data_IF_168731947736
#
_entry.id   IF_168731947736
#
_cell.length_a   1.000
_cell.length_b   1.000
_cell.length_c   1.000
_cell.angle_alpha   90.00
_cell.angle_beta   90.00
_cell.angle_gamma   90.00
#
_symmetry.space_group_name_H-M   'P 1'
#
loop_
_entity.id
_entity.type
_entity.pdbx_description
1 polymer ?
#
# COMPACT_ATOMS: atom_id res chain seq x y z
N UNK A 1 7.69 2.85 -6.76
CA UNK A 1 9.28 1.80 -7.30
C UNK A 1 9.98 3.35 -7.54
N UNK A 2 11.38 3.43 -6.75
CA UNK A 2 12.28 4.25 -7.49
C UNK A 2 13.09 3.81 -8.73
N UNK A 3 13.33 2.67 -9.25
CA UNK A 3 14.16 2.53 -9.88
C UNK A 3 13.24 1.85 -11.25
N UNK A 4 13.57 1.56 -12.89
CA UNK A 4 12.89 1.29 -13.58
C UNK A 4 12.62 -0.48 -13.96
N UNK A 5 11.55 -0.78 -14.29
CA UNK A 5 11.17 -2.36 -14.39
C UNK A 5 12.58 -2.53 -14.98
N UNK A 6 13.72 -3.92 -14.64
CA UNK A 6 13.99 -4.36 -15.46
C UNK A 6 14.11 -5.25 -16.63
N UNK A 7 14.78 -5.01 -17.54
CA UNK A 7 14.86 -5.15 -19.07
C UNK A 7 15.02 -6.66 -19.82
N UNK A 8 15.30 -7.55 -18.54
CA UNK A 8 15.83 -9.03 -18.89
C UNK A 8 15.90 -9.70 -17.17
N UNK A 9 15.77 -10.63 -17.98
CA UNK A 9 15.49 -11.61 -16.48
C UNK A 9 16.41 -12.16 -16.45
N UNK A 10 16.97 -11.17 -15.18
CA UNK A 10 18.63 -12.14 -14.49
C UNK A 10 18.92 -11.94 -12.95
N UNK A 11 19.59 -12.88 -12.59
CA UNK A 11 19.66 -12.60 -10.97
C UNK A 11 20.27 -10.99 -10.75
N UNK A 12 18.83 -10.78 -9.34
CA UNK A 12 19.05 -9.80 -8.78
C UNK A 12 19.59 -9.88 -7.67
N UNK A 13 20.57 -8.78 -7.16
CA UNK A 13 21.08 -8.54 -5.79
C UNK A 13 20.39 -7.78 -4.91
N UNK A 14 20.63 -8.56 -3.35
CA UNK A 14 20.27 -7.50 -2.96
C UNK A 14 19.84 -5.87 -2.43
N UNK A 15 21.19 -5.59 -2.95
CA UNK A 15 21.09 -4.17 -3.37
C UNK A 15 20.49 -3.53 -3.97
N UNK A 16 20.04 -3.99 -5.07
CA UNK A 16 19.68 -3.52 -6.34
C UNK A 16 18.15 -3.30 -5.86
N UNK A 17 17.81 -4.93 -5.58
CA UNK A 17 16.26 -4.83 -4.98
C UNK A 17 15.53 -3.91 -3.82
N UNK A 18 16.69 -3.43 -3.03
CA UNK A 18 16.56 -2.80 -1.48
C UNK A 18 16.32 -1.04 -2.50
N UNK A 19 17.79 -0.91 -3.67
CA UNK A 19 17.24 0.03 -4.03
C UNK A 19 15.42 0.50 -4.94
N UNK A 20 15.12 -0.51 -5.44
CA UNK A 20 13.89 -0.52 -6.25
C UNK A 20 13.21 0.02 -5.16
N UNK A 21 13.13 -0.60 -4.14
CA UNK A 21 11.98 0.02 -3.15
C UNK A 21 11.36 1.09 -2.66
N UNK A 22 10.09 1.52 -2.22
CA UNK A 22 10.22 2.91 -1.76
C UNK A 22 11.11 3.39 -0.57
N UNK A 23 11.31 4.61 -0.51
CA UNK A 23 12.00 5.40 0.51
C UNK A 23 11.25 5.22 1.35
N UNK A 24 11.87 4.92 2.76
CA UNK A 24 11.69 4.65 4.22
C UNK A 24 10.27 5.82 4.59
N UNK A 25 10.36 6.72 4.00
CA UNK A 25 9.46 7.92 4.60
C UNK A 25 8.33 7.81 3.85
N UNK A 26 8.50 7.48 2.20
CA UNK A 26 7.55 7.23 1.40
C UNK A 26 6.12 5.78 2.02
N UNK A 27 7.01 5.02 2.23
CA UNK A 27 6.39 3.86 3.06
C UNK A 27 5.61 4.04 4.21
N UNK A 28 6.37 4.81 5.21
CA UNK A 28 5.51 5.30 6.46
C UNK A 28 4.27 5.82 5.75
N UNK A 29 4.45 7.00 5.61
CA UNK A 29 3.31 8.14 4.77
C UNK A 29 2.16 6.80 4.09
N UNK A 30 2.18 5.86 3.14
CA UNK A 30 1.45 5.18 2.65
C UNK A 30 0.79 4.42 3.83
N UNK A 31 1.32 3.37 4.84
CA UNK A 31 1.13 3.13 5.96
C UNK A 31 -0.18 3.88 6.68
N UNK A 32 0.38 5.08 6.32
CA UNK A 32 -0.28 5.85 7.57
C UNK A 32 -1.65 6.71 7.45
N UNK A 33 -1.76 6.46 5.77
CA UNK A 33 -2.43 6.98 4.74
C UNK A 33 -3.38 5.93 5.00
N UNK A 34 -3.10 4.77 4.50
CA UNK A 34 -3.95 3.34 4.00
C UNK A 34 -4.75 3.45 5.79
N UNK A 35 -3.82 3.23 7.17
CA UNK A 35 -4.15 3.31 8.62
C UNK A 35 -5.87 4.24 8.59
N UNK A 36 -5.29 5.72 8.17
CA UNK A 36 -6.37 6.89 8.41
C UNK A 36 -7.86 6.13 7.78
N UNK A 37 -7.47 5.59 6.13
CA UNK A 37 -8.75 5.46 5.68
C UNK A 37 -9.53 4.34 6.17
N UNK A 38 -8.59 3.38 6.42
CA UNK A 38 -9.09 1.94 6.88
C UNK A 38 -10.07 2.09 8.24
N UNK A 39 -9.71 3.17 9.05
CA UNK A 39 -10.40 3.10 10.18
C UNK A 39 -11.61 4.66 9.99
N UNK A 40 -12.40 4.02 9.32
CA UNK A 40 -14.06 4.62 9.74
C UNK A 40 -14.26 5.07 11.22
N UNK A 41 -14.89 6.46 11.21
CA UNK A 41 -15.91 6.73 12.49
C UNK A 41 -16.65 5.58 12.67
N UNK A 42 -16.68 4.93 13.93
CA UNK A 42 -17.64 3.88 14.21
C UNK A 42 -19.19 4.32 14.00
N UNK A 43 -19.01 5.66 14.19
CA UNK A 43 -20.86 6.56 14.01
C UNK A 43 -21.21 6.78 12.78
N UNK A 44 -20.76 6.28 11.55
CA UNK A 44 -20.58 6.35 10.43
C UNK A 44 -20.92 5.10 9.73
N UNK A 45 -20.67 3.71 10.16
CA UNK A 45 -21.10 2.59 9.61
C UNK A 45 -22.27 2.40 10.16
N UNK A 46 -22.83 2.81 9.17
CA UNK A 46 -24.65 2.90 9.16
C UNK A 46 -24.74 1.15 8.43
N UNK A 47 -25.04 -0.20 8.72
CA UNK A 47 -25.17 -1.16 8.21
C UNK A 47 -25.75 -0.93 7.09
N UNK A 48 -25.58 -1.61 5.28
CA UNK A 48 -26.51 -1.62 4.58
C UNK A 48 -28.05 -2.20 4.57
N UNK A 49 -28.64 -1.69 4.48
CA UNK A 49 -30.34 -2.01 4.68
C UNK A 49 -30.07 -3.25 3.93
N UNK A 50 -30.82 -4.07 4.87
CA UNK A 50 -31.33 -5.34 4.66
C UNK A 50 -32.46 -5.31 3.53
N UNK A 51 -32.67 -5.63 2.67
CA UNK A 51 -34.05 -5.84 1.99
C UNK A 51 -34.62 -7.47 2.12
N UNK A 52 -35.76 -7.16 2.69
CA UNK A 52 -36.34 -8.72 3.38
C UNK A 52 -37.59 -8.54 2.53
N UNK A 53 -38.24 -9.35 1.64
CA UNK A 53 -39.21 -9.75 0.75
C UNK A 53 -40.12 -9.90 2.16
#
# INVERSE_FOLDING_TARGET
MREPPPRSKAALSERDFLAALPAMNTTATVLAVLWVLRNEPMDLVRPLPKITD
#
